data_IF_298231589198
#
_entry.id   IF_298231589198
#
_cell.length_a   1.000
_cell.length_b   1.000
_cell.length_c   1.000
_cell.angle_alpha   90.00
_cell.angle_beta   90.00
_cell.angle_gamma   90.00
#
_symmetry.space_group_name_H-M   'P 1'
#
loop_
_entity.id
_entity.type
_entity.pdbx_description
1 polymer ?
#
# COMPACT_ATOMS: atom_id res chain seq x y z
N UNK A 1 53.44 28.01 40.28
CA UNK A 1 52.16 27.93 41.07
C UNK A 1 51.29 27.06 40.65
N UNK A 2 50.95 25.66 41.59
CA UNK A 2 50.20 24.86 42.23
C UNK A 2 49.10 24.24 40.78
N UNK A 3 48.41 23.43 41.18
CA UNK A 3 49.39 21.50 41.07
C UNK A 3 48.04 20.70 40.34
N UNK A 4 48.02 19.85 40.18
CA UNK A 4 47.63 18.11 40.12
C UNK A 4 47.15 17.70 41.71
N UNK A 5 46.25 17.20 41.49
CA UNK A 5 46.02 16.35 42.72
C UNK A 5 44.96 16.52 44.07
N UNK A 6 43.96 16.09 44.29
CA UNK A 6 43.23 15.49 45.61
C UNK A 6 42.11 14.46 45.17
N UNK A 7 41.99 13.55 45.07
CA UNK A 7 42.42 12.27 45.84
C UNK A 7 42.07 10.82 45.70
N UNK A 8 42.21 10.04 45.36
CA UNK A 8 41.85 8.76 45.82
C UNK A 8 41.72 8.52 47.03
N UNK A 9 40.72 7.33 47.61
CA UNK A 9 40.54 6.66 48.32
C UNK A 9 39.37 5.91 48.80
N UNK A 10 38.74 4.72 48.27
CA UNK A 10 39.32 3.52 49.09
C UNK A 10 38.84 2.43 48.51
N UNK A 11 40.44 1.45 48.20
CA UNK A 11 40.07 0.17 47.72
C UNK A 11 39.51 -0.88 48.83
N UNK A 12 39.02 -1.83 48.07
CA UNK A 12 38.39 -3.33 48.82
C UNK A 12 38.17 -3.69 49.95
N UNK A 13 36.79 -4.42 50.35
CA UNK A 13 37.42 -5.67 49.63
C UNK A 13 35.44 -6.19 50.84
N UNK A 14 35.77 -7.90 50.23
CA UNK A 14 34.94 -8.74 50.63
C UNK A 14 32.94 -8.92 50.16
N UNK A 15 33.00 -9.89 49.46
CA UNK A 15 32.47 -10.75 49.07
C UNK A 15 31.41 -10.95 50.27
N UNK A 16 30.01 -11.67 49.98
CA UNK A 16 29.58 -13.05 50.15
C UNK A 16 27.97 -12.62 49.42
N UNK A 17 27.02 -13.32 48.79
CA UNK A 17 25.95 -13.57 48.77
C UNK A 17 25.32 -14.32 50.43
N UNK A 18 24.03 -14.94 50.49
CA UNK A 18 22.76 -15.13 49.39
C UNK A 18 21.64 -15.08 49.41
N UNK A 19 20.50 -15.08 48.68
CA UNK A 19 18.71 -15.22 49.11
C UNK A 19 18.07 -14.45 49.21
N UNK A 20 16.52 -15.05 48.50
CA UNK A 20 15.64 -14.79 48.31
C UNK A 20 14.90 -13.30 49.11
N UNK A 21 13.64 -12.74 48.96
CA UNK A 21 12.47 -12.75 49.78
C UNK A 21 11.58 -11.64 48.53
N UNK A 22 10.78 -12.61 48.15
CA UNK A 22 9.18 -11.77 48.00
C UNK A 22 9.36 -10.55 48.84
N UNK A 23 8.81 -9.14 48.28
CA UNK A 23 8.29 -8.51 48.78
C UNK A 23 6.83 -7.63 47.83
N UNK A 24 5.76 -8.15 48.77
CA UNK A 24 4.73 -7.96 48.31
C UNK A 24 4.26 -6.18 47.73
N UNK A 25 3.38 -5.81 46.80
CA UNK A 25 3.23 -4.10 46.56
C UNK A 25 2.29 -3.66 47.46
N UNK A 26 2.81 -2.98 47.97
CA UNK A 26 2.07 -1.97 49.21
C UNK A 26 0.56 -2.10 48.35
N UNK A 27 0.17 -1.13 49.49
CA UNK A 27 -1.47 -1.33 49.29
C UNK A 27 -1.94 0.02 48.32
N UNK A 28 -0.81 1.16 48.38
CA UNK A 28 -0.91 2.11 47.44
C UNK A 28 -0.91 2.03 46.36
N UNK A 29 -0.17 0.55 45.70
CA UNK A 29 -0.60 0.28 44.46
C UNK A 29 -1.53 -0.63 43.51
N UNK A 30 -2.17 -1.46 44.81
CA UNK A 30 -3.66 -1.49 44.16
C UNK A 30 -4.77 -0.54 44.27
N UNK A 31 -4.55 0.12 44.95
CA UNK A 31 -6.05 1.47 45.17
C UNK A 31 -5.38 2.15 43.92
N UNK A 32 -4.39 2.51 43.26
CA UNK A 32 -4.40 2.78 41.83
C UNK A 32 -4.29 2.36 40.91
N UNK A 33 -4.32 0.60 41.10
CA UNK A 33 -4.46 -0.03 39.86
C UNK A 33 -6.58 -0.56 39.93
N UNK A 34 -6.83 -0.08 40.78
CA UNK A 34 -8.62 0.04 41.27
C UNK A 34 -9.15 1.18 40.31
N UNK A 35 -8.28 2.36 40.83
CA UNK A 35 -8.32 3.38 39.98
C UNK A 35 -8.78 3.59 38.45
N UNK A 36 -7.29 3.01 37.70
CA UNK A 36 -7.07 3.07 36.70
C UNK A 36 -8.31 1.31 35.85
N UNK A 37 -8.71 0.49 36.53
CA UNK A 37 -9.79 0.08 36.42
C UNK A 37 -11.14 0.66 36.16
N UNK A 38 -11.38 1.72 36.84
CA UNK A 38 -12.60 2.23 37.20
C UNK A 38 -12.53 3.25 36.37
N UNK A 39 -11.46 3.94 35.84
CA UNK A 39 -11.67 5.14 34.60
C UNK A 39 -12.01 4.20 33.27
N UNK A 40 -11.07 3.19 32.75
CA UNK A 40 -10.82 2.22 32.06
C UNK A 40 -12.26 1.69 31.79
N UNK A 41 -13.47 1.17 32.73
CA UNK A 41 -14.60 0.68 32.71
C UNK A 41 -15.72 2.31 32.59
N UNK A 42 -15.37 3.14 33.12
CA UNK A 42 -16.29 4.56 32.74
C UNK A 42 -16.02 4.75 31.62
N UNK A 43 -14.50 5.06 30.63
CA UNK A 43 -14.49 5.06 29.29
C UNK A 43 -15.14 4.08 28.46
N UNK A 44 -15.19 2.70 28.93
CA UNK A 44 -16.19 1.69 27.95
C UNK A 44 -17.81 2.39 28.37
N UNK A 45 -17.93 2.45 29.53
CA UNK A 45 -19.44 3.01 29.19
C UNK A 45 -20.03 4.36 28.58
N UNK A 46 -18.79 5.19 28.37
CA UNK A 46 -19.00 6.30 27.60
C UNK A 46 -18.76 5.99 26.12
N UNK A 47 -17.98 5.29 25.79
CA UNK A 47 -17.91 4.73 24.39
C UNK A 47 -19.26 3.72 24.25
N UNK A 48 -19.64 2.90 24.47
CA UNK A 48 -20.93 2.08 24.86
C UNK A 48 -22.19 3.16 24.53
N UNK A 49 -22.15 3.78 25.38
CA UNK A 49 -23.45 5.33 25.27
C UNK A 49 -23.04 6.22 23.65
N UNK A 50 -21.76 6.24 23.29
CA UNK A 50 -21.14 6.40 21.77
C UNK A 50 -21.41 5.45 20.88
N UNK A 51 -21.41 4.00 20.93
CA UNK A 51 -21.79 3.36 20.05
C UNK A 51 -23.16 2.71 19.99
N UNK A 52 -24.15 3.24 21.18
CA UNK A 52 -25.59 3.11 20.56
C UNK A 52 -25.63 4.72 20.26
N UNK A 53 -25.03 5.37 20.24
CA UNK A 53 -25.65 6.97 19.77
C UNK A 53 -25.28 6.79 18.12
N UNK A 54 -23.88 6.24 17.90
CA UNK A 54 -23.30 5.79 16.29
C UNK A 54 -24.52 4.83 15.66
N UNK A 55 -24.74 3.67 16.73
CA UNK A 55 -25.66 3.04 16.15
C UNK A 55 -27.02 3.11 15.91
N UNK A 56 -27.86 4.23 16.58
CA UNK A 56 -29.08 4.71 15.90
C UNK A 56 -28.82 5.51 14.51
N UNK A 57 -27.78 6.32 14.60
CA UNK A 57 -27.23 7.07 13.82
C UNK A 57 -27.04 6.40 12.20
N UNK A 58 -26.54 5.07 12.56
CA UNK A 58 -25.77 4.09 11.03
C UNK A 58 -27.46 3.45 10.67
N UNK A 59 -28.26 3.40 11.58
CA UNK A 59 -29.81 2.81 11.86
C UNK A 59 -30.92 3.74 10.68
N UNK A 60 -30.17 5.20 11.39
CA UNK A 60 -31.02 6.30 10.43
C UNK A 60 -30.04 6.68 8.98
N UNK A 61 -28.99 6.24 9.04
CA UNK A 61 -28.18 6.46 7.46
C UNK A 61 -28.65 5.38 6.68
N UNK A 62 -28.92 4.49 7.34
CA UNK A 62 -29.31 2.79 6.59
C UNK A 62 -30.56 3.03 6.37
N UNK A 63 -31.75 3.61 7.09
CA UNK A 63 -32.90 3.98 6.17
C UNK A 63 -33.22 5.13 5.72
N UNK A 64 -32.27 6.47 5.63
CA UNK A 64 -31.83 7.52 4.84
C UNK A 64 -31.21 6.78 3.15
N UNK A 65 -30.37 5.79 3.58
CA UNK A 65 -29.61 4.70 2.26
C UNK A 65 -30.19 3.68 1.66
N UNK A 66 -32.07 3.26 2.01
CA UNK A 66 -32.92 3.08 1.42
C UNK A 66 -33.57 4.41 0.54
N UNK A 67 -32.51 5.10 -0.21
CA UNK A 67 -32.99 6.12 -0.66
C UNK A 67 -33.61 5.56 -2.00
N UNK A 68 -34.44 6.39 -2.21
CA UNK A 68 -34.77 6.18 -3.32
C UNK A 68 -33.74 6.48 -4.70
N UNK A 69 -33.78 5.29 -5.34
CA UNK A 69 -32.86 4.86 -6.51
C UNK A 69 -33.48 5.87 -7.75
N UNK A 70 -32.65 7.22 -7.94
CA UNK A 70 -32.86 7.77 -8.76
C UNK A 70 -32.59 7.91 -9.84
N UNK A 71 -33.42 8.31 -10.68
CA UNK A 71 -32.75 8.40 -12.31
C UNK A 71 -31.26 8.93 -12.15
N UNK A 72 -30.03 8.98 -13.15
CA UNK A 72 -29.16 9.80 -13.76
C UNK A 72 -29.17 11.71 -13.08
N UNK A 73 -28.71 12.19 -12.85
CA UNK A 73 -28.78 13.71 -13.34
C UNK A 73 -27.37 14.15 -14.24
N UNK A 74 -27.56 14.62 -15.19
CA UNK A 74 -26.77 14.93 -16.02
C UNK A 74 -27.05 16.85 -16.20
N UNK A 75 -25.97 17.05 -15.66
CA UNK A 75 -25.83 18.71 -16.20
C UNK A 75 -26.18 19.33 -17.54
N UNK A 76 -26.86 20.30 -17.82
CA UNK A 76 -27.50 20.67 -19.05
C UNK A 76 -26.00 20.67 -20.19
N UNK A 77 -24.95 21.02 -19.59
CA UNK A 77 -23.72 21.80 -20.48
C UNK A 77 -23.27 20.55 -20.62
N UNK A 78 -23.37 19.35 -19.69
CA UNK A 78 -22.64 17.64 -20.26
C UNK A 78 -22.66 17.09 -21.27
N UNK A 79 -21.74 16.83 -22.38
CA UNK A 79 -22.23 16.11 -23.80
C UNK A 79 -21.76 14.22 -22.90
N UNK A 80 -23.15 13.81 -23.18
CA UNK A 80 -22.94 12.19 -22.91
C UNK A 80 -23.38 11.58 -24.09
N UNK A 81 -22.95 10.45 -24.36
CA UNK A 81 -23.17 9.94 -25.26
C UNK A 81 -24.73 9.23 -25.47
N UNK A 82 -25.51 9.11 -26.40
CA UNK A 82 -26.95 8.43 -26.04
C UNK A 82 -26.48 6.72 -25.61
N UNK A 83 -25.68 6.22 -25.90
CA UNK A 83 -25.20 4.70 -25.63
C UNK A 83 -24.55 4.29 -24.62
N UNK A 84 -23.78 5.83 -23.88
CA UNK A 84 -23.16 5.53 -22.66
C UNK A 84 -24.49 5.09 -21.21
N UNK A 85 -24.37 4.27 -20.53
CA UNK A 85 -24.48 3.46 -19.44
C UNK A 85 -24.31 4.17 -18.29
N UNK A 86 -25.87 4.60 -17.48
CA UNK A 86 -25.27 5.38 -16.19
C UNK A 86 -25.90 5.08 -15.76
N UNK A 87 -25.64 4.44 -14.26
CA UNK A 87 -26.32 3.92 -13.02
C UNK A 87 -27.44 5.10 -12.27
N UNK A 88 -28.16 4.22 -11.65
CA UNK A 88 -28.85 5.06 -10.32
C UNK A 88 -27.94 6.03 -9.91
N UNK A 89 -28.19 6.70 -9.49
CA UNK A 89 -27.82 8.31 -9.25
C UNK A 89 -26.92 9.45 -9.03
N UNK A 90 -26.10 8.24 -10.62
CA UNK A 90 -24.99 8.87 -11.26
C UNK A 90 -25.36 10.18 -11.28
N UNK A 91 -23.81 11.21 -10.94
CA UNK A 91 -24.19 12.81 -11.46
C UNK A 91 -23.10 13.05 -12.21
N UNK A 92 -23.75 13.52 -13.19
CA UNK A 92 -22.77 14.42 -14.33
C UNK A 92 -22.49 15.86 -14.55
N UNK A 93 -21.98 16.31 -13.96
CA UNK A 93 -21.07 17.79 -13.44
C UNK A 93 -21.19 18.49 -14.87
N UNK A 94 -21.00 19.92 -15.34
CA UNK A 94 -20.83 20.79 -15.84
C UNK A 94 -19.61 20.34 -16.64
N UNK A 95 -19.88 20.61 -18.43
CA UNK A 95 -18.85 20.42 -19.27
C UNK A 95 -18.37 19.57 -19.33
N UNK A 96 -18.64 17.94 -18.60
CA UNK A 96 -18.24 17.00 -18.41
C UNK A 96 -18.70 15.92 -19.98
N UNK A 97 -17.32 15.41 -20.43
CA UNK A 97 -18.37 14.83 -22.02
C UNK A 97 -17.81 13.06 -21.47
N UNK A 98 -18.81 12.49 -21.90
CA UNK A 98 -18.74 10.94 -21.76
C UNK A 98 -19.56 10.06 -22.70
N UNK A 99 -18.05 9.14 -23.54
CA UNK A 99 -18.45 8.62 -24.66
C UNK A 99 -19.50 7.41 -24.74
N UNK A 100 -19.20 6.77 -26.25
CA UNK A 100 -20.28 5.93 -26.31
C UNK A 100 -20.35 4.26 -25.43
N UNK A 101 -18.97 3.93 -25.31
CA UNK A 101 -19.00 2.75 -24.57
C UNK A 101 -18.61 2.96 -22.93
N UNK A 102 -19.02 3.92 -22.56
CA UNK A 102 -19.15 4.33 -21.29
C UNK A 102 -20.02 3.63 -20.24
N UNK A 103 -19.36 2.66 -19.05
CA UNK A 103 -20.44 2.61 -18.03
C UNK A 103 -20.18 2.90 -16.70
N UNK A 104 -20.77 4.06 -16.66
CA UNK A 104 -20.49 4.56 -14.85
C UNK A 104 -21.82 3.73 -14.15
N UNK A 105 -21.29 2.93 -13.08
CA UNK A 105 -21.92 2.33 -12.24
C UNK A 105 -22.47 3.26 -10.98
N UNK A 106 -23.81 2.86 -10.40
CA UNK A 106 -24.34 3.62 -9.32
C UNK A 106 -23.54 4.68 -8.57
N UNK A 107 -24.14 5.61 -8.32
CA UNK A 107 -23.59 6.69 -7.33
C UNK A 107 -21.74 7.50 -7.44
N UNK A 108 -21.82 7.21 -8.49
CA UNK A 108 -20.51 7.77 -9.41
C UNK A 108 -20.98 9.34 -9.59
N UNK A 109 -19.85 9.83 -9.25
CA UNK A 109 -19.70 11.63 -9.51
C UNK A 109 -18.81 12.19 -10.34
N UNK A 110 -19.35 12.93 -11.65
CA UNK A 110 -18.17 13.76 -12.03
C UNK A 110 -18.21 15.13 -11.78
N UNK A 111 -17.21 15.93 -11.28
CA UNK A 111 -17.44 17.12 -11.28
C UNK A 111 -17.25 17.70 -12.80
N UNK A 112 -17.29 19.08 -12.69
CA UNK A 112 -17.24 19.59 -14.06
C UNK A 112 -15.69 19.21 -14.61
N UNK A 113 -16.07 19.26 -16.19
CA UNK A 113 -14.68 19.20 -17.04
C UNK A 113 -14.13 17.83 -16.98
N UNK A 114 -15.04 16.92 -16.67
CA UNK A 114 -14.16 15.47 -16.72
C UNK A 114 -14.34 14.73 -18.10
N UNK A 115 -13.32 14.33 -18.52
CA UNK A 115 -13.64 13.40 -19.81
C UNK A 115 -13.31 11.93 -19.79
N UNK A 116 -14.12 10.92 -20.15
CA UNK A 116 -14.53 9.45 -20.05
C UNK A 116 -14.65 9.18 -21.30
N UNK A 117 -13.70 8.22 -22.09
CA UNK A 117 -14.01 7.43 -23.18
C UNK A 117 -13.22 6.51 -23.63
N UNK A 118 -13.50 5.55 -24.52
CA UNK A 118 -12.97 4.40 -24.79
C UNK A 118 -13.86 3.12 -24.16
N UNK A 119 -13.80 1.98 -24.27
CA UNK A 119 -14.62 1.27 -23.56
C UNK A 119 -14.24 0.75 -22.01
N UNK A 120 -15.24 2.14 -21.25
CA UNK A 120 -14.21 2.43 -19.84
C UNK A 120 -15.75 1.69 -18.56
N UNK A 121 -15.00 1.16 -17.89
CA UNK A 121 -16.00 0.87 -16.64
C UNK A 121 -15.75 1.79 -15.15
N UNK A 122 -16.29 2.68 -14.99
CA UNK A 122 -16.20 3.11 -13.57
C UNK A 122 -17.41 2.01 -12.66
N UNK A 123 -16.95 2.08 -11.77
CA UNK A 123 -17.13 1.00 -10.38
C UNK A 123 -18.01 2.01 -9.19
N UNK A 124 -18.90 1.67 -8.62
CA UNK A 124 -19.80 2.63 -7.80
C UNK A 124 -19.23 3.29 -6.66
N UNK A 125 -19.80 4.51 -6.65
CA UNK A 125 -19.79 5.49 -5.30
C UNK A 125 -18.18 6.37 -5.94
N UNK A 126 -17.21 6.02 -7.07
CA UNK A 126 -16.56 6.56 -7.52
C UNK A 126 -16.39 8.53 -7.74
N UNK A 127 -15.75 8.99 -7.31
CA UNK A 127 -15.80 10.02 -7.13
C UNK A 127 -14.77 11.46 -8.20
N UNK A 128 -15.19 11.83 -9.79
CA UNK A 128 -14.11 12.41 -10.56
C UNK A 128 -13.90 13.47 -10.49
N UNK A 129 -12.72 13.97 -10.26
CA UNK A 129 -12.51 15.94 -10.02
C UNK A 129 -11.98 16.30 -11.37
N UNK A 130 -12.14 17.81 -11.53
CA UNK A 130 -12.31 18.20 -12.63
C UNK A 130 -10.75 17.86 -13.39
N UNK A 131 -11.03 18.19 -14.80
CA UNK A 131 -10.12 18.25 -15.65
C UNK A 131 -9.28 16.05 -15.96
N UNK A 132 -9.87 15.42 -15.08
CA UNK A 132 -9.58 14.33 -14.99
C UNK A 132 -9.66 13.86 -16.32
N UNK A 133 -9.09 12.68 -17.34
CA UNK A 133 -9.06 12.25 -18.35
C UNK A 133 -9.03 10.78 -18.53
N UNK A 134 -10.20 10.05 -18.52
CA UNK A 134 -9.92 8.31 -18.15
C UNK A 134 -10.61 7.53 -19.19
N UNK A 135 -9.44 6.73 -19.92
CA UNK A 135 -10.05 5.88 -21.07
C UNK A 135 -9.30 5.79 -22.34
N UNK A 136 -8.65 7.31 -22.44
CA UNK A 136 -8.09 7.94 -23.32
C UNK A 136 -7.07 6.77 -24.09
N UNK A 137 -6.74 6.57 -25.43
CA UNK A 137 -5.97 6.09 -25.71
C UNK A 137 -4.59 6.26 -25.77
N UNK A 138 -4.12 4.68 -25.32
CA UNK A 138 -2.52 4.63 -24.84
C UNK A 138 -1.44 5.20 -25.48
N UNK A 139 -0.72 5.90 -25.17
CA UNK A 139 0.38 6.53 -25.07
C UNK A 139 1.64 5.40 -26.08
N UNK A 140 1.01 4.71 -26.93
CA UNK A 140 1.75 3.37 -27.22
C UNK A 140 1.92 3.52 -28.43
N UNK A 141 2.96 4.05 -29.41
CA UNK A 141 3.17 4.19 -30.71
C UNK A 141 3.02 2.34 -31.53
N UNK A 142 2.73 1.54 -30.94
CA UNK A 142 2.77 0.09 -31.58
C UNK A 142 0.98 -0.29 -31.73
N UNK A 143 0.48 0.59 -30.41
CA UNK A 143 -1.25 0.49 -30.50
C UNK A 143 -1.65 0.33 -31.54
N UNK A 144 -1.79 1.50 -32.81
CA UNK A 144 -2.14 1.28 -33.94
C UNK A 144 -1.85 0.44 -34.94
N UNK A 145 -0.86 -0.53 -34.75
CA UNK A 145 -0.12 -1.60 -35.67
C UNK A 145 -1.30 -3.20 -35.41
N UNK A 146 -2.16 -2.77 -34.62
CA UNK A 146 -3.07 -4.29 -33.96
C UNK A 146 -4.03 -3.85 -33.90
N UNK A 147 -5.12 -4.80 -34.31
CA UNK A 147 -6.52 -4.52 -34.16
C UNK A 147 -7.20 -4.89 -32.47
N UNK A 148 -7.86 -4.52 -31.87
CA UNK A 148 -8.22 -4.99 -30.65
C UNK A 148 -9.57 -5.27 -30.87
N UNK A 149 -9.64 -6.54 -30.73
CA UNK A 149 -11.19 -7.38 -30.48
C UNK A 149 -12.48 -6.04 -29.66
N UNK A 150 -13.53 -6.21 -30.55
CA UNK A 150 -14.57 -5.31 -30.30
C UNK A 150 -14.75 -5.98 -29.32
N UNK A 151 -15.50 -5.02 -28.81
CA UNK A 151 -16.44 -4.78 -27.58
C UNK A 151 -15.40 -5.20 -25.66
N UNK A 152 -14.05 -5.40 -26.23
CA UNK A 152 -13.38 -5.64 -24.57
C UNK A 152 -12.93 -4.34 -24.13
N UNK A 153 -12.76 -4.47 -22.89
CA UNK A 153 -12.89 -3.53 -21.85
C UNK A 153 -11.10 -2.72 -22.13
N UNK A 154 -11.32 -1.49 -22.18
CA UNK A 154 -9.93 -0.89 -22.49
C UNK A 154 -9.60 -0.81 -20.80
N UNK A 155 -10.37 -0.10 -19.76
CA UNK A 155 -10.31 0.25 -18.63
C UNK A 155 -11.16 0.07 -17.36
N UNK A 156 -10.98 -0.31 -16.56
CA UNK A 156 -12.02 -0.57 -15.55
C UNK A 156 -11.10 0.32 -14.46
N UNK A 157 -11.93 0.89 -13.95
CA UNK A 157 -11.70 1.74 -12.52
C UNK A 157 -13.21 0.87 -11.56
N UNK A 158 -12.31 0.50 -10.35
CA UNK A 158 -13.04 -0.22 -8.93
C UNK A 158 -14.13 0.95 -8.23
N UNK A 159 -14.80 0.22 -7.30
CA UNK A 159 -15.79 1.62 -6.71
C UNK A 159 -15.13 2.03 -5.38
N UNK A 160 -15.96 3.07 -5.09
CA UNK A 160 -14.94 3.84 -3.82
C UNK A 160 -13.55 4.40 -4.58
N UNK A 161 -13.33 5.00 -5.45
CA UNK A 161 -12.34 5.78 -5.75
C UNK A 161 -12.29 7.11 -5.79
N UNK A 162 -11.61 7.74 -5.13
CA UNK A 162 -11.40 9.48 -5.22
C UNK A 162 -10.44 9.53 -6.57
N UNK A 163 -10.61 10.27 -7.24
CA UNK A 163 -9.79 10.32 -8.59
C UNK A 163 -9.60 12.09 -9.12
N UNK A 164 -8.25 12.71 -8.21
CA UNK A 164 -8.32 14.00 -7.99
C UNK A 164 -8.22 14.81 -9.52
N UNK A 165 -8.13 16.08 -9.69
CA UNK A 165 -7.91 16.83 -10.40
C UNK A 165 -6.49 16.52 -11.42
N UNK A 166 -6.73 16.52 -12.93
CA UNK A 166 -5.79 16.09 -13.93
C UNK A 166 -4.94 14.47 -13.78
N UNK A 167 -5.71 14.01 -13.02
CA UNK A 167 -5.01 12.52 -12.91
C UNK A 167 -5.97 11.77 -14.55
N UNK A 168 -4.74 11.03 -15.09
CA UNK A 168 -4.49 10.56 -16.43
C UNK A 168 -4.74 9.14 -16.70
N UNK A 169 -5.64 8.36 -16.70
CA UNK A 169 -5.80 7.23 -17.00
C UNK A 169 -6.04 6.76 -18.50
N UNK A 170 -5.15 5.79 -18.89
CA UNK A 170 -5.37 5.38 -20.58
C UNK A 170 -5.77 3.64 -20.38
N UNK A 171 -6.36 4.10 -21.69
CA UNK A 171 -7.09 2.19 -21.92
C UNK A 171 -6.07 1.58 -22.20
N UNK A 172 -5.96 0.24 -21.86
CA UNK A 172 -5.06 -0.86 -22.55
C UNK A 172 -4.68 -0.64 -24.14
N UNK A 173 -3.69 -1.47 -24.56
CA UNK A 173 -3.09 -1.57 -25.58
C UNK A 173 -3.97 -2.52 -26.30
N UNK A 174 -3.68 -2.16 -27.81
CA UNK A 174 -5.07 -3.51 -28.88
C UNK A 174 -4.43 -4.62 -28.50
N UNK A 175 -3.25 -5.00 -28.30
CA UNK A 175 -2.41 -6.55 -28.46
C UNK A 175 -2.57 -6.80 -26.82
N UNK A 176 -3.52 -5.97 -25.67
CA UNK A 176 -3.37 -6.46 -24.50
C UNK A 176 -4.47 -7.19 -24.12
N UNK A 177 -4.64 -8.24 -23.78
CA UNK A 177 -5.79 -9.54 -23.42
C UNK A 177 -6.27 -8.64 -22.22
N UNK A 178 -5.79 -7.98 -21.15
CA UNK A 178 -6.56 -7.46 -19.98
C UNK A 178 -6.42 -5.84 -20.07
N UNK A 179 -7.75 -5.28 -19.76
CA UNK A 179 -8.03 -3.80 -19.65
C UNK A 179 -6.66 -3.16 -18.54
N UNK A 180 -6.57 -1.94 -18.73
CA UNK A 180 -5.57 -0.80 -17.62
C UNK A 180 -6.73 -1.29 -16.61
N UNK A 181 -6.08 -1.36 -15.10
CA UNK A 181 -7.26 -1.34 -14.35
C UNK A 181 -6.98 -0.88 -12.66
N UNK A 182 -7.91 -0.45 -12.23
CA UNK A 182 -7.70 0.07 -11.47
C UNK A 182 -8.47 -0.68 -10.03
N UNK A 183 -7.92 -1.12 -9.11
CA UNK A 183 -8.88 -1.43 -8.36
C UNK A 183 -9.73 -0.64 -6.84
N UNK A 184 -10.38 -1.14 -5.97
CA UNK A 184 -11.93 -0.63 -5.08
C UNK A 184 -10.71 0.61 -4.31
N UNK A 185 -11.15 1.27 -3.29
CA UNK A 185 -11.03 2.49 -2.75
C UNK A 185 -9.62 2.44 -2.61
N UNK A 186 -9.12 3.02 -3.82
CA UNK A 186 -7.84 4.04 -5.06
C UNK A 186 -7.84 5.45 -4.44
N UNK A 187 -7.14 6.22 -4.10
CA UNK A 187 -6.97 7.32 -4.05
C UNK A 187 -5.85 8.11 -4.98
N UNK A 188 -6.19 8.59 -6.26
CA UNK A 188 -5.40 9.30 -7.22
C UNK A 188 -5.32 10.53 -7.36
N UNK A 189 -4.02 11.12 -6.37
CA UNK A 189 -4.24 12.57 -6.10
C UNK A 189 -3.73 13.18 -7.47
N UNK A 190 -3.62 14.35 -7.44
CA UNK A 190 -3.40 15.40 -8.49
C UNK A 190 -2.52 15.15 -9.39
N UNK A 191 -2.04 14.94 -10.86
CA UNK A 191 -1.49 14.75 -12.21
C UNK A 191 -1.00 13.47 -11.75
N UNK A 192 -1.53 12.73 -11.29
CA UNK A 192 -1.29 11.03 -11.26
C UNK A 192 -1.31 10.78 -12.61
N UNK A 193 -0.52 10.65 -13.46
CA UNK A 193 -0.58 9.31 -14.71
C UNK A 193 -0.81 7.92 -14.27
N UNK A 194 -1.38 7.18 -15.26
CA UNK A 194 -1.75 5.60 -14.64
C UNK A 194 -1.28 5.48 -16.53
N UNK A 195 -0.67 4.55 -16.98
CA UNK A 195 -0.53 4.45 -18.44
C UNK A 195 -1.24 2.73 -18.75
N UNK A 196 -0.75 2.80 -19.99
CA UNK A 196 -1.67 1.67 -20.56
C UNK A 196 -1.14 0.16 -19.87
N UNK A 197 -1.79 -0.51 -19.96
CA UNK A 197 -1.86 -2.08 -19.30
C UNK A 197 -1.51 -2.74 -17.72
N UNK A 198 -1.52 -1.27 -16.91
CA UNK A 198 -1.20 -1.13 -15.90
C UNK A 198 -1.91 -1.34 -14.78
N UNK A 199 -1.70 -2.23 -13.60
CA UNK A 199 -2.65 -3.44 -12.74
C UNK A 199 -2.70 -2.40 -11.47
N UNK A 200 -3.23 -1.36 -10.75
CA UNK A 200 -3.21 -1.30 -9.36
C UNK A 200 -4.56 -2.07 -8.75
N UNK A 201 -3.98 -2.49 -7.91
CA UNK A 201 -4.65 -3.04 -6.75
C UNK A 201 -5.52 -2.27 -5.98
N UNK A 202 -6.45 -3.02 -4.62
CA UNK A 202 -7.55 -1.97 -3.56
C UNK A 202 -6.53 -1.36 -3.00
N UNK A 203 -7.27 0.18 -2.68
CA UNK A 203 -6.79 1.02 -1.73
C UNK A 203 -5.26 1.51 -1.68
N UNK A 204 -4.96 1.59 -2.98
CA UNK A 204 -3.72 2.45 -3.53
C UNK A 204 -3.67 3.45 -3.29
N UNK A 205 -2.77 4.29 -2.69
CA UNK A 205 -2.59 6.08 -2.98
C UNK A 205 -1.44 6.01 -3.97
N UNK A 206 -1.85 6.58 -5.18
CA UNK A 206 -0.90 7.48 -5.90
C UNK A 206 -0.88 9.14 -5.65
N UNK A 207 0.35 9.31 -4.96
CA UNK A 207 0.58 10.82 -4.71
C UNK A 207 0.20 11.95 -6.09
N UNK A 208 0.40 13.54 -5.47
CA UNK A 208 0.42 14.35 -6.93
C UNK A 208 1.74 13.93 -8.13
N UNK A 209 1.64 14.57 -9.06
CA UNK A 209 2.57 14.07 -9.99
C UNK A 209 3.31 12.96 -10.18
N UNK A 210 2.80 11.60 -9.86
CA UNK A 210 3.41 10.30 -10.09
C UNK A 210 2.80 10.22 -11.46
N UNK A 211 4.02 9.61 -11.70
CA UNK A 211 3.94 8.94 -13.47
C UNK A 211 4.26 7.54 -13.51
N UNK A 212 3.10 6.73 -13.52
CA UNK A 212 3.24 5.29 -13.95
C UNK A 212 3.16 4.52 -15.39
N UNK A 213 4.54 4.29 -16.19
CA UNK A 213 4.45 3.50 -17.18
C UNK A 213 3.71 2.37 -17.71
N UNK A 214 3.89 2.04 -18.70
CA UNK A 214 2.85 0.90 -19.10
C UNK A 214 3.59 0.00 -18.16
N UNK A 215 2.57 -1.12 -18.30
CA UNK A 215 2.36 -2.47 -17.87
C UNK A 215 3.16 -2.40 -16.52
N UNK A 216 2.61 -1.06 -15.37
CA UNK A 216 3.04 -1.64 -14.12
C UNK A 216 2.45 -1.94 -13.21
N UNK A 217 2.40 -3.20 -12.65
CA UNK A 217 1.25 -3.99 -11.30
C UNK A 217 2.17 -3.20 -10.18
N UNK A 218 0.96 -2.59 -9.29
CA UNK A 218 0.93 -2.00 -7.90
C UNK A 218 0.69 -2.95 -6.88
N UNK A 219 0.60 -3.49 -6.07
CA UNK A 219 -0.26 -4.06 -5.18
C UNK A 219 -1.37 -3.66 -4.37
N UNK A 220 -2.02 -4.52 -3.71
CA UNK A 220 -2.84 -3.57 -2.66
C UNK A 220 -2.01 -2.89 -1.07
N UNK A 221 -3.04 -1.76 -0.85
CA UNK A 221 -2.62 -0.66 -0.18
C UNK A 221 -1.32 0.03 -0.11
N UNK A 222 -0.66 -0.31 -1.51
CA UNK A 222 0.56 0.16 -1.96
C UNK A 222 0.79 2.08 -1.77
N UNK A 223 1.71 2.67 -1.06
CA UNK A 223 1.64 4.07 -1.21
C UNK A 223 2.98 4.47 -2.53
N UNK A 224 2.68 5.28 -3.47
CA UNK A 224 3.63 5.84 -3.80
C UNK A 224 3.98 7.84 -3.56
N UNK A 225 4.80 8.07 -3.39
CA UNK A 225 5.23 9.19 -3.07
C UNK A 225 5.12 10.16 -3.74
N UNK A 226 4.74 11.56 -3.80
CA UNK A 226 4.68 12.26 -4.66
C UNK A 226 5.58 12.39 -5.64
N UNK A 227 5.60 12.99 -7.25
CA UNK A 227 6.79 13.32 -8.01
C UNK A 227 7.38 11.88 -8.16
N UNK A 228 7.14 10.96 -8.15
CA UNK A 228 7.46 9.50 -7.99
C UNK A 228 7.54 9.10 -10.08
N UNK A 229 8.58 8.52 -10.70
CA UNK A 229 8.83 7.98 -12.08
C UNK A 229 8.53 6.37 -11.80
N UNK A 230 7.77 5.66 -12.09
CA UNK A 230 7.88 4.24 -12.07
C UNK A 230 8.16 4.01 -13.98
N UNK A 231 9.08 2.85 -14.05
CA UNK A 231 10.11 2.48 -14.97
C UNK A 231 8.22 1.52 -15.62
N UNK A 232 8.51 1.54 -16.90
CA UNK A 232 7.24 0.40 -17.23
C UNK A 232 7.98 -1.52 -17.12
N UNK A 233 7.02 -2.25 -16.57
CA UNK A 233 7.00 -3.37 -16.39
C UNK A 233 7.13 -3.99 -14.96
N UNK A 234 7.52 -2.81 -14.08
CA UNK A 234 7.96 -2.65 -12.58
C UNK A 234 6.87 -3.23 -11.94
N UNK A 235 6.83 -4.18 -11.11
CA UNK A 235 6.13 -4.68 -9.70
C UNK A 235 6.14 -3.93 -8.84
N UNK A 236 5.31 -3.23 -7.95
CA UNK A 236 5.39 -2.90 -6.51
C UNK A 236 4.56 -3.40 -5.83
N UNK A 237 4.99 -4.13 -4.50
CA UNK A 237 4.45 -5.29 -3.47
C UNK A 237 3.16 -4.74 -2.64
N UNK A 238 2.63 -5.19 -2.54
CA UNK A 238 1.29 -5.18 -1.07
C UNK A 238 2.32 -4.18 -0.71
N UNK A 239 0.95 -3.25 0.24
CA UNK A 239 1.39 -2.35 1.56
C UNK A 239 3.20 -1.53 1.18
N UNK A 240 3.95 -1.80 -0.28
CA UNK A 240 4.86 -0.85 -0.10
C UNK A 240 5.43 0.56 -0.02
N UNK A 241 5.56 1.08 0.22
CA UNK A 241 6.14 2.60 -0.06
C UNK A 241 7.05 2.89 -0.67
N UNK A 242 6.84 3.64 -1.90
CA UNK A 242 7.43 4.51 -2.64
C UNK A 242 7.68 5.91 -1.75
N UNK A 243 9.02 6.27 -1.21
CA UNK A 243 9.63 7.56 -0.95
C UNK A 243 9.07 8.54 -2.45
N UNK A 244 8.56 10.07 -2.23
CA UNK A 244 8.48 11.02 -2.94
C UNK A 244 9.83 11.29 -3.34
N UNK A 245 9.83 11.87 -5.31
CA UNK A 245 10.57 12.15 -5.61
C UNK A 245 12.03 10.88 -6.24
N UNK A 246 11.14 10.04 -6.16
CA UNK A 246 12.11 8.70 -6.79
C UNK A 246 11.65 8.81 -7.82
N UNK A 247 12.65 7.68 -8.62
CA UNK A 247 12.72 6.98 -10.18
C UNK A 247 12.93 5.37 -9.67
N UNK A 248 11.57 5.16 -10.10
CA UNK A 248 11.34 3.60 -9.40
C UNK A 248 12.36 2.52 -10.41
N UNK A 249 12.64 1.68 -10.79
CA UNK A 249 13.66 1.03 -12.11
C UNK A 249 13.61 -0.35 -11.62
N UNK A 250 13.32 -0.87 -11.19
CA UNK A 250 13.21 -2.25 -10.50
C UNK A 250 12.10 -2.52 -9.40
N UNK A 251 11.55 -3.48 -9.14
CA UNK A 251 10.58 -4.36 -8.53
C UNK A 251 10.54 -3.82 -6.97
N UNK A 252 9.70 -3.52 -6.65
CA UNK A 252 9.81 -3.14 -4.99
C UNK A 252 8.98 -4.03 -4.46
N UNK A 253 9.84 -4.30 -3.16
CA UNK A 253 9.64 -5.75 -2.31
C UNK A 253 8.36 -5.53 -1.64
N UNK A 254 7.09 -6.64 -1.40
CA UNK A 254 5.96 -6.29 -0.62
C UNK A 254 6.28 -5.89 1.00
N UNK A 255 5.54 -4.95 1.68
CA UNK A 255 5.92 -4.23 2.39
C UNK A 255 7.10 -3.78 2.60
N UNK A 256 8.20 -3.49 1.57
CA UNK A 256 8.71 -2.69 1.30
C UNK A 256 8.95 -1.27 1.39
N UNK A 257 10.34 -0.18 1.76
CA UNK A 257 10.35 0.95 1.41
C UNK A 257 11.62 1.01 0.74
N UNK A 258 11.25 1.86 -0.43
CA UNK A 258 12.07 2.10 -1.78
C UNK A 258 12.09 3.85 -1.54
N UNK A 259 13.14 4.54 -1.07
CA UNK A 259 13.97 5.75 -2.06
C UNK A 259 14.80 6.32 -2.83
N UNK A 260 14.81 7.17 -3.03
CA UNK A 260 15.86 7.84 -3.81
C UNK A 260 15.92 7.58 -5.83
N UNK A 261 16.29 8.20 -5.93
CA UNK A 261 16.51 8.29 -7.85
C UNK A 261 17.98 8.13 -8.10
N UNK A 262 18.57 6.83 -8.57
CA UNK A 262 17.05 5.37 -8.61
C UNK A 262 17.10 4.93 -7.41
N UNK A 263 15.71 4.44 -7.08
CA UNK A 263 15.43 4.03 -6.06
C UNK A 263 16.25 2.90 -5.46
N UNK A 264 16.07 3.00 -3.79
CA UNK A 264 17.06 1.33 -3.74
C UNK A 264 15.87 1.29 -2.30
N UNK A 265 16.01 -0.25 -1.94
CA UNK A 265 15.19 -0.97 -0.75
C UNK A 265 15.53 -0.53 0.65
N UNK A 266 15.05 0.52 1.00
CA UNK A 266 15.62 1.25 2.35
C UNK A 266 15.20 0.00 3.71
N UNK A 267 14.70 -0.78 3.45
CA UNK A 267 13.70 -1.68 4.72
C UNK A 267 12.26 -1.77 4.27
N UNK A 268 12.00 -2.29 5.70
CA UNK A 268 10.34 -2.39 5.34
C UNK A 268 9.35 -1.29 6.40
N UNK A 269 7.98 -0.98 5.58
CA UNK A 269 7.60 -0.28 5.32
C UNK A 269 6.78 -0.57 6.88
N UNK A 270 7.43 -0.34 8.22
CA UNK A 270 7.02 -0.29 9.40
C UNK A 270 6.11 0.68 10.34
N UNK A 271 5.98 1.79 9.22
CA UNK A 271 4.85 2.30 9.66
C UNK A 271 3.82 1.63 9.07
N UNK A 272 3.30 1.68 7.97
CA UNK A 272 2.37 0.69 7.33
C UNK A 272 1.72 -0.35 7.39
N UNK A 273 2.82 -1.80 8.04
CA UNK A 273 2.88 -2.61 8.80
C UNK A 273 2.16 -2.48 9.80
N UNK A 274 2.47 -1.28 10.73
CA UNK A 274 1.80 -1.36 12.32
C UNK A 274 0.38 -0.30 12.00
N UNK A 275 0.18 0.34 11.08
CA UNK A 275 -1.08 0.95 11.05
C UNK A 275 -2.05 -0.09 10.27
N UNK A 276 -1.62 -1.31 9.58
CA UNK A 276 -2.57 -2.41 8.85
C UNK A 276 -2.76 -3.15 9.96
N UNK A 277 -2.33 -3.17 11.57
CA UNK A 277 -2.68 -3.95 12.48
C UNK A 277 -1.24 -5.25 12.74
N UNK A 278 -0.57 -5.28 12.01
CA UNK A 278 -0.09 -6.10 11.98
C UNK A 278 1.01 -6.49 13.00
N UNK A 279 0.69 -7.99 13.49
CA UNK A 279 1.53 -8.41 15.12
C UNK A 279 2.83 -8.12 14.98
N UNK A 280 3.17 -7.59 16.79
CA UNK A 280 4.39 -7.36 16.38
C UNK A 280 5.45 -8.70 15.88
N UNK A 281 4.98 -9.72 16.38
CA UNK A 281 5.40 -11.16 16.35
C UNK A 281 5.77 -11.34 14.31
N UNK A 282 4.41 -10.82 13.42
CA UNK A 282 4.44 -11.17 12.39
C UNK A 282 5.63 -9.93 11.67
N UNK A 283 5.67 -8.76 12.53
CA UNK A 283 6.62 -7.79 11.70
C UNK A 283 8.19 -8.00 12.06
N UNK A 284 8.08 -9.04 13.49
CA UNK A 284 9.31 -9.24 13.73
C UNK A 284 9.70 -10.40 13.01
N UNK A 285 9.62 -11.45 12.49
CA UNK A 285 9.65 -12.49 11.48
C UNK A 285 9.84 -11.92 9.85
N UNK A 286 8.73 -11.11 9.50
CA UNK A 286 9.46 -10.54 8.00
C UNK A 286 10.49 -9.65 8.45
N UNK A 287 11.06 -9.08 9.47
CA UNK A 287 12.22 -8.47 9.54
C UNK A 287 13.35 -9.30 9.43
N UNK A 288 13.25 -11.13 9.75
CA UNK A 288 14.12 -11.56 10.44
C UNK A 288 14.34 -12.00 8.38
N UNK A 289 13.29 -12.06 7.93
CA UNK A 289 13.78 -13.35 6.80
C UNK A 289 13.60 -12.00 5.48
N UNK A 290 13.69 -10.65 5.59
CA UNK A 290 14.42 -9.34 5.16
C UNK A 290 16.02 -9.53 5.49
N UNK A 291 15.87 -9.68 6.48
CA UNK A 291 17.14 -8.99 6.81
C UNK A 291 18.36 -10.60 6.43
N UNK A 292 18.05 -11.63 6.42
CA UNK A 292 18.07 -12.37 5.82
C UNK A 292 18.45 -12.64 4.09
N UNK A 293 17.69 -12.82 3.69
CA UNK A 293 17.47 -12.37 2.05
C UNK A 293 18.07 -10.96 1.45
N UNK A 294 18.41 -10.09 2.07
CA UNK A 294 19.25 -8.74 1.99
C UNK A 294 20.10 -8.08 2.59
N UNK A 295 20.40 -8.34 3.50
CA UNK A 295 21.40 -8.30 4.66
C UNK A 295 22.65 -8.91 4.37
N UNK A 296 24.22 -8.03 4.66
CA UNK A 296 24.94 -8.50 4.71
C UNK A 296 25.15 -9.88 5.61
N UNK A 297 26.62 -10.60 5.39
CA UNK A 297 26.88 -12.03 6.20
C UNK A 297 27.14 -11.01 7.60
N UNK A 298 27.70 -9.80 8.09
CA UNK A 298 27.61 -9.36 9.42
C UNK A 298 26.80 -8.95 9.87
N UNK A 299 25.88 -8.83 9.57
CA UNK A 299 24.16 -8.16 9.84
C UNK A 299 23.56 -9.65 10.74
N UNK A 300 23.89 -10.86 10.99
CA UNK A 300 23.67 -11.57 10.94
C UNK A 300 22.97 -11.92 12.81
N UNK A 301 23.90 -11.51 13.49
CA UNK A 301 23.76 -11.44 14.98
C UNK A 301 23.53 -10.42 15.83
N UNK A 302 22.79 -8.83 15.71
CA UNK A 302 22.74 -7.93 16.27
C UNK A 302 20.87 -7.30 16.14
N UNK A 303 20.87 -7.31 16.78
CA UNK A 303 19.35 -5.86 16.72
C UNK A 303 17.99 -6.46 17.22
N UNK A 304 16.72 -5.76 17.25
CA UNK A 304 15.82 -6.46 17.88
C UNK A 304 15.42 -7.77 17.05
N UNK A 305 15.59 -7.84 15.32
CA UNK A 305 15.14 -9.28 15.07
C UNK A 305 16.37 -9.64 13.81
N UNK A 306 17.12 -10.22 14.54
CA UNK A 306 18.31 -11.04 14.01
C UNK A 306 17.56 -11.87 12.80
N UNK A 307 18.54 -12.38 11.68
CA UNK A 307 18.51 -12.88 10.86
C UNK A 307 18.49 -13.76 11.27
N UNK A 308 17.47 -14.82 9.90
CA UNK A 308 16.98 -16.50 10.22
C UNK A 308 18.69 -16.99 10.18
N UNK A 309 18.73 -18.11 10.98
CA UNK A 309 19.88 -18.41 11.49
C UNK A 309 20.23 -19.48 10.37
N UNK A 310 20.82 -19.15 9.66
CA UNK A 310 20.61 -19.86 8.26
C UNK A 310 22.09 -19.15 7.51
N UNK A 311 22.77 -20.72 6.59
CA UNK A 311 24.13 -20.30 5.82
C UNK A 311 24.11 -19.15 4.57
N UNK A 312 24.95 -18.40 4.53
CA UNK A 312 24.68 -17.06 3.70
C UNK A 312 24.98 -17.95 2.37
N UNK A 313 23.78 -17.38 1.42
CA UNK A 313 24.29 -17.70 0.11
C UNK A 313 24.42 -16.30 -0.66
N UNK A 314 24.98 -16.50 -2.34
CA UNK A 314 25.37 -15.31 -2.74
C UNK A 314 24.51 -14.67 -2.98
N UNK A 315 23.34 -15.53 -3.78
CA UNK A 315 22.28 -14.56 -4.50
C UNK A 315 21.04 -14.40 -3.36
N UNK A 316 20.17 -13.42 -3.58
CA UNK A 316 19.28 -12.97 -3.05
C UNK A 316 18.24 -14.16 -2.90
N UNK A 317 18.35 -14.62 -4.36
CA UNK A 317 17.21 -15.72 -4.72
C UNK A 317 17.52 -16.77 -3.85
N UNK A 318 18.29 -17.38 -4.28
CA UNK A 318 18.44 -18.41 -2.99
C UNK A 318 18.69 -18.25 -1.44
N UNK A 319 18.90 -17.51 -1.15
CA UNK A 319 18.29 -16.75 0.18
C UNK A 319 16.94 -16.95 0.40
N UNK A 320 16.37 -16.54 -0.27
CA UNK A 320 15.08 -16.55 -0.54
C UNK A 320 14.23 -17.78 -0.57
N UNK A 321 14.84 -19.19 -1.42
CA UNK A 321 14.43 -20.52 -1.64
C UNK A 321 15.00 -21.25 -0.23
N UNK A 322 16.12 -20.69 0.66
CA UNK A 322 16.13 -21.30 1.86
C UNK A 322 15.68 -20.78 2.61
N UNK A 323 14.80 -19.52 2.72
CA UNK A 323 14.27 -18.88 3.84
C UNK A 323 12.94 -19.78 3.86
N UNK A 324 12.39 -20.12 2.98
CA UNK A 324 11.17 -20.45 2.13
C UNK A 324 11.03 -21.97 3.17
N UNK A 325 11.90 -22.89 2.75
CA UNK A 325 12.58 -24.01 2.94
C UNK A 325 12.06 -24.21 4.51
N UNK A 326 13.00 -23.61 5.26
CA UNK A 326 13.26 -23.54 6.39
C UNK A 326 12.30 -23.18 7.21
N UNK A 327 11.22 -21.71 7.09
CA UNK A 327 9.69 -21.67 7.70
C UNK A 327 8.68 -22.76 7.26
N UNK A 328 8.78 -23.94 6.31
CA UNK A 328 8.42 -24.73 6.38
C UNK A 328 8.52 -25.95 6.97
N UNK A 329 9.97 -25.84 7.33
CA UNK A 329 10.25 -26.88 8.13
C UNK A 329 10.30 -27.02 9.52
N UNK A 330 10.14 -25.35 10.27
CA UNK A 330 9.63 -25.01 11.36
C UNK A 330 7.96 -25.13 11.55
N UNK A 331 7.62 -25.70 10.43
CA UNK A 331 6.09 -25.58 10.76
C UNK A 331 5.09 -24.19 10.54
N UNK A 332 6.00 -23.11 10.02
CA UNK A 332 5.67 -21.78 9.66
C UNK A 332 4.69 -22.05 8.36
N UNK A 333 4.03 -22.31 7.81
CA UNK A 333 3.48 -22.37 6.43
C UNK A 333 2.75 -21.11 6.26
N UNK A 334 2.07 -21.20 4.92
CA UNK A 334 1.56 -19.30 4.00
C UNK A 334 0.23 -19.45 4.73
N UNK A 335 -0.59 -20.87 5.09
CA UNK A 335 -1.84 -20.20 6.30
C UNK A 335 -1.61 -20.18 7.60
N UNK A 336 -0.71 -20.12 8.38
CA UNK A 336 -0.13 -19.54 9.23
C UNK A 336 0.89 -18.31 9.46
N UNK A 337 1.51 -17.95 8.16
CA UNK A 337 2.26 -16.74 7.80
C UNK A 337 2.42 -16.19 6.69
N UNK A 338 0.96 -15.65 6.12
CA UNK A 338 0.98 -15.41 4.65
C UNK A 338 1.83 -14.39 4.03
N UNK A 339 2.28 -12.86 5.31
CA UNK A 339 2.82 -11.95 4.48
C UNK A 339 4.27 -12.33 4.52
N UNK A 340 4.86 -13.17 4.99
CA UNK A 340 6.24 -14.15 4.89
C UNK A 340 6.21 -14.45 3.69
N UNK A 341 5.45 -15.63 3.33
CA UNK A 341 5.71 -16.15 2.23
C UNK A 341 5.33 -15.22 1.45
N UNK A 342 4.51 -14.31 0.88
CA UNK A 342 4.44 -13.75 -0.26
C UNK A 342 5.40 -12.49 -0.52
N UNK A 343 6.66 -12.32 0.61
CA UNK A 343 7.43 -11.73 0.53
C UNK A 343 8.22 -12.25 0.09
N UNK A 344 8.53 -13.71 0.36
CA UNK A 344 9.87 -14.72 0.00
C UNK A 344 9.46 -15.06 -1.52
N UNK A 345 8.22 -15.06 -1.98
CA UNK A 345 7.28 -15.72 -3.01
C UNK A 345 7.62 -14.89 -4.02
N UNK A 346 7.98 -13.55 -3.53
CA UNK A 346 7.76 -12.46 -4.55
C UNK A 346 9.72 -12.35 -5.20
N UNK A 347 10.23 -12.80 -3.97
CA UNK A 347 11.67 -12.47 -4.47
C UNK A 347 12.01 -14.12 -5.16
N UNK A 348 11.22 -14.55 -4.99
CA UNK A 348 11.69 -16.28 -5.78
C UNK A 348 11.62 -16.66 -7.09
N UNK A 349 10.19 -15.75 -7.49
CA UNK A 349 9.61 -15.53 -9.16
C UNK A 349 9.91 -14.21 -9.77
N UNK A 350 11.25 -13.57 -8.87
CA UNK A 350 11.68 -12.08 -9.44
C UNK A 350 11.91 -12.80 -10.95
N UNK A 351 12.85 -13.88 -11.12
CA UNK A 351 14.10 -13.76 -12.23
C UNK A 351 13.18 -14.71 -13.23
N UNK A 352 11.39 -15.05 -12.87
CA UNK A 352 10.73 -14.85 -14.07
C UNK A 352 9.82 -14.08 -14.36
N UNK A 353 9.94 -12.67 -13.83
CA UNK A 353 9.28 -11.88 -14.13
C UNK A 353 10.24 -10.88 -15.53
N UNK A 354 9.53 -10.55 -16.34
CA UNK A 354 9.98 -10.31 -17.59
C UNK A 354 10.43 -8.65 -17.36
N UNK A 355 11.83 -8.50 -17.80
CA UNK A 355 12.31 -6.94 -17.95
C UNK A 355 12.37 -6.23 -16.77
N UNK A 356 12.02 -6.62 -15.50
CA UNK A 356 12.31 -6.06 -13.95
C UNK A 356 13.15 -6.96 -13.31
N UNK A 357 13.97 -6.14 -12.40
CA UNK A 357 15.14 -6.71 -11.43
C UNK A 357 14.56 -6.08 -10.24
N UNK A 358 14.70 -6.75 -9.41
CA UNK A 358 14.37 -6.22 -7.88
C UNK A 358 15.45 -5.01 -7.65
N UNK A 359 14.50 -3.98 -6.99
CA UNK A 359 14.74 -3.22 -6.39
C UNK A 359 16.27 -3.15 -5.45
N UNK A 360 17.47 -3.23 -5.80
CA UNK A 360 18.60 -3.33 -4.94
C UNK A 360 18.71 -2.64 -3.22
N UNK A 361 19.43 -3.60 -2.76
CA UNK A 361 18.54 -2.84 -1.36
C UNK A 361 20.29 -2.05 -0.68
N UNK A 362 19.47 -1.00 -0.15
CA UNK A 362 20.98 -0.30 0.47
C UNK A 362 21.66 -1.41 1.74
N UNK A 363 22.61 -1.89 1.09
CA UNK A 363 23.70 -2.22 2.33
C UNK A 363 24.62 -1.65 2.68
N UNK A 364 24.23 -1.16 3.92
CA UNK A 364 24.85 -0.20 4.76
C UNK A 364 26.35 -0.91 4.70
N UNK A 365 27.40 -0.46 3.87
CA UNK A 365 28.60 -0.44 4.07
C UNK A 365 28.91 -0.13 5.53
N UNK A 366 29.81 -0.44 6.64
CA UNK A 366 30.28 -0.07 7.46
C UNK A 366 30.91 0.93 7.29
N UNK A 367 30.61 2.03 7.54
CA UNK A 367 31.55 3.90 7.85
C UNK A 367 32.49 3.41 8.34
N UNK A 368 33.21 3.16 7.88
CA UNK A 368 34.70 2.63 8.20
C UNK A 368 35.43 4.21 8.63
#
# INVERSE_FOLDING_TARGET
MLSRARWQRFVASASRGPASSSRALSSASAEALEELIAHASQQDEHSAGRRRGISRRLQDYQAAATALERAAEVHATAVVHPNAALGPNVLVGPYSVVGPDVVLEADVRLQSHVVIDGNTRVGSGTVIHPFASLGAEPQDKKHRMFEKESGAMTLTVGSNCVIREHVTVHGSTSYSEAPTAVGDDCWLLCGAHVAHDSQLGRRVVVSNNVCIAGHVSIGDCAIIGGQVGIKQHVSVGPLAMVGGQSAVDGDVLPYGLVVGNRAKLAGLNLVGLRRAGVSRTNIKLLLRAYRYMFGAPACKKRGFAPALDLAYRETVVERAMEAKQFLIKEGLDSERIPMVHEMVDFVVTSPQRFHSSLCHAVISTPLH
#
